data_IF_163244329460
#
_entry.id   IF_163244329460
#
_cell.length_a   1.000
_cell.length_b   1.000
_cell.length_c   1.000
_cell.angle_alpha   90.00
_cell.angle_beta   90.00
_cell.angle_gamma   90.00
#
_symmetry.space_group_name_H-M   'P 1'
#
loop_
_entity.id
_entity.type
_entity.pdbx_description
1 polymer ?
#
# COMPACT_ATOMS: atom_id res chain seq x y z
N UNK A 1 22.03 -5.99 -35.24
CA UNK A 1 22.47 -6.66 -34.22
C UNK A 1 22.87 -5.31 -33.53
N UNK A 2 23.56 -4.54 -33.62
CA UNK A 2 23.95 -3.24 -33.30
C UNK A 2 22.67 -2.53 -32.28
N UNK A 3 21.45 -2.87 -32.86
CA UNK A 3 20.45 -2.27 -32.28
C UNK A 3 19.79 -2.88 -30.72
N UNK A 4 20.03 -3.79 -30.62
CA UNK A 4 20.11 -5.27 -29.30
C UNK A 4 20.85 -4.17 -28.32
N UNK A 5 22.06 -4.22 -28.69
CA UNK A 5 23.19 -3.11 -27.84
C UNK A 5 22.90 -1.72 -27.43
N UNK A 6 22.28 -1.50 -28.19
CA UNK A 6 22.31 0.13 -27.42
C UNK A 6 20.57 0.38 -26.86
N UNK A 7 19.71 -0.56 -26.96
CA UNK A 7 18.42 -0.38 -26.20
C UNK A 7 19.25 -1.39 -25.06
N UNK A 8 19.99 -2.54 -24.67
CA UNK A 8 20.57 -2.58 -23.40
C UNK A 8 21.43 -1.72 -22.58
N UNK A 9 22.08 -1.39 -23.24
CA UNK A 9 22.76 0.31 -22.95
C UNK A 9 22.00 1.14 -22.40
N UNK A 10 20.91 1.70 -23.15
CA UNK A 10 19.71 2.51 -22.52
C UNK A 10 19.06 2.32 -22.03
N UNK A 11 18.75 1.25 -21.32
CA UNK A 11 17.39 0.60 -20.26
C UNK A 11 18.79 0.11 -19.19
N UNK A 12 20.03 0.15 -18.77
CA UNK A 12 20.83 0.16 -17.69
C UNK A 12 21.17 1.75 -17.22
N UNK A 13 21.65 2.88 -18.22
CA UNK A 13 21.97 4.34 -17.81
C UNK A 13 19.96 4.41 -16.91
N UNK A 14 18.79 3.89 -18.01
CA UNK A 14 17.66 4.49 -17.30
C UNK A 14 17.15 4.20 -15.61
N UNK A 15 17.43 2.93 -15.43
CA UNK A 15 17.35 2.13 -14.13
C UNK A 15 18.35 2.67 -13.01
N UNK A 16 19.64 3.39 -13.49
CA UNK A 16 20.51 3.83 -12.32
C UNK A 16 20.05 4.78 -12.01
N UNK A 17 19.13 5.62 -12.63
CA UNK A 17 19.33 7.36 -12.28
C UNK A 17 17.72 7.03 -11.41
N UNK A 18 16.97 6.16 -11.66
CA UNK A 18 15.95 6.30 -10.52
C UNK A 18 16.24 5.75 -9.28
N UNK A 19 17.39 4.88 -9.05
CA UNK A 19 17.60 4.41 -7.79
C UNK A 19 18.46 5.92 -7.42
N UNK A 20 19.07 6.84 -7.59
CA UNK A 20 19.56 7.22 -7.21
C UNK A 20 19.03 8.69 -6.60
N UNK A 21 17.46 8.95 -7.12
CA UNK A 21 16.64 9.60 -6.61
C UNK A 21 15.49 9.45 -5.36
N UNK A 22 15.84 8.03 -4.89
CA UNK A 22 15.25 7.75 -3.91
C UNK A 22 15.26 8.28 -2.79
N UNK A 23 14.64 8.99 -2.10
CA UNK A 23 14.64 9.65 -0.85
C UNK A 23 14.97 8.57 0.15
N UNK A 24 15.81 8.08 0.78
CA UNK A 24 16.40 7.00 2.30
C UNK A 24 15.46 6.80 3.08
N UNK A 25 14.63 8.24 3.29
CA UNK A 25 13.20 7.87 4.17
C UNK A 25 11.85 7.43 3.49
N UNK A 26 11.51 7.52 2.12
CA UNK A 26 10.56 6.96 1.51
C UNK A 26 10.63 5.29 1.71
N UNK A 27 11.01 4.45 2.63
CA UNK A 27 11.38 3.22 2.64
C UNK A 27 9.40 2.66 2.12
N UNK A 28 9.84 2.18 0.74
CA UNK A 28 9.14 1.71 0.23
C UNK A 28 8.75 0.00 1.07
N UNK A 29 7.12 0.21 1.41
CA UNK A 29 6.58 -0.74 2.10
C UNK A 29 5.87 -1.76 1.48
N UNK A 30 7.09 -2.49 0.40
CA UNK A 30 6.77 -3.65 -0.11
C UNK A 30 6.42 -4.94 0.73
N UNK A 31 5.36 -4.83 1.48
CA UNK A 31 5.29 -6.06 2.24
C UNK A 31 4.56 -5.84 3.91
N UNK A 32 4.39 -4.74 3.69
CA UNK A 32 2.90 -4.30 4.75
C UNK A 32 1.88 -5.60 4.07
N UNK A 33 1.29 -5.99 4.09
CA UNK A 33 0.36 -6.95 4.05
C UNK A 33 -0.82 -6.39 4.90
N UNK A 34 -1.26 -5.59 4.54
CA UNK A 34 -2.87 -4.57 4.87
C UNK A 34 -3.52 -5.83 5.53
N UNK A 35 -3.48 -6.52 7.06
CA UNK A 35 -4.50 -7.07 7.44
C UNK A 35 -5.86 -7.16 7.12
N UNK A 36 -6.03 -7.43 6.37
CA UNK A 36 -7.53 -7.33 5.72
C UNK A 36 -8.42 -7.98 7.04
N UNK A 37 -8.54 -7.33 7.80
CA UNK A 37 -9.43 -7.82 9.10
C UNK A 37 -11.04 -7.96 8.39
N UNK A 38 -11.72 -9.06 8.06
CA UNK A 38 -13.55 -9.23 7.65
C UNK A 38 -14.16 -8.06 8.81
N UNK A 39 -14.93 -7.18 8.00
CA UNK A 39 -16.18 -7.00 9.54
C UNK A 39 -16.43 -8.11 10.48
N UNK A 40 -16.66 -8.17 11.26
CA UNK A 40 -17.43 -9.48 12.48
C UNK A 40 -18.60 -9.48 12.60
N UNK A 41 -19.31 -8.16 11.90
CA UNK A 41 -20.77 -7.92 12.17
C UNK A 41 -21.75 -8.73 11.05
N UNK A 42 -20.88 -8.25 9.28
CA UNK A 42 -21.14 -8.61 8.25
C UNK A 42 -20.44 -9.30 7.36
N UNK A 43 -19.46 -9.77 7.71
CA UNK A 43 -18.24 -10.47 7.58
C UNK A 43 -17.68 -10.15 6.11
N UNK A 44 -18.14 -9.21 5.83
CA UNK A 44 -17.47 -8.22 4.48
C UNK A 44 -16.85 -7.44 4.71
N UNK A 45 -16.22 -6.19 3.75
CA UNK A 45 -15.66 -5.04 3.70
C UNK A 45 -14.74 -5.44 4.90
N UNK A 46 -13.37 -3.80 4.79
CA UNK A 46 -12.67 -3.74 5.74
C UNK A 46 -12.63 -2.56 6.59
N UNK A 47 -12.38 -2.85 8.66
CA UNK A 47 -12.18 -2.13 9.29
C UNK A 47 -11.38 -0.75 9.10
N UNK A 48 -11.89 0.71 8.77
CA UNK A 48 -10.84 1.46 8.63
C UNK A 48 -11.49 2.97 9.50
N UNK A 49 -10.12 3.65 10.37
CA UNK A 49 -10.39 4.25 11.26
C UNK A 49 -11.52 5.46 10.78
N UNK A 50 -12.59 5.65 11.23
CA UNK A 50 -13.87 7.07 10.87
C UNK A 50 -13.36 8.04 12.19
N UNK A 51 -12.68 9.30 12.14
CA UNK A 51 -12.12 10.25 13.31
C UNK A 51 -13.63 11.00 13.11
N UNK A 52 -14.64 10.62 12.97
CA UNK A 52 -15.88 11.21 13.44
C UNK A 52 -16.91 10.28 14.41
N UNK A 53 -16.32 9.29 14.33
CA UNK A 53 -16.73 8.18 15.40
C UNK A 53 -15.49 8.22 16.68
N UNK A 54 -14.67 8.11 16.13
CA UNK A 54 -13.19 8.45 16.98
C UNK A 54 -12.85 6.48 16.85
N UNK A 55 -13.42 6.13 16.25
CA UNK A 55 -13.60 4.64 15.69
C UNK A 55 -13.30 3.82 14.69
N UNK A 56 -12.44 2.87 14.32
CA UNK A 56 -12.34 1.78 13.17
C UNK A 56 -13.93 1.72 12.81
N UNK A 57 -14.46 1.28 11.66
CA UNK A 57 -15.65 1.53 10.82
C UNK A 57 -15.78 0.87 9.57
N UNK A 58 -16.94 0.14 9.39
CA UNK A 58 -16.51 -0.69 8.67
C UNK A 58 -17.17 -0.12 6.98
N UNK A 59 -16.34 -0.19 5.50
CA UNK A 59 -16.62 0.01 5.05
C UNK A 59 -18.02 -0.37 3.98
N UNK A 60 -18.66 -1.36 4.71
CA UNK A 60 -19.39 -2.11 3.40
C UNK A 60 -20.86 -1.91 4.62
N UNK A 61 -20.57 -2.45 6.05
CA UNK A 61 -22.32 -2.15 6.68
C UNK A 61 -22.01 -0.88 7.59
N UNK A 62 -21.24 -0.22 7.46
CA UNK A 62 -21.03 1.80 8.49
C UNK A 62 -20.78 0.67 10.05
N UNK A 63 -20.81 -0.94 10.77
CA UNK A 63 -20.29 -1.05 11.76
C UNK A 63 -19.46 -0.11 12.29
N UNK A 64 -19.21 -0.09 13.36
CA UNK A 64 -18.25 0.87 14.32
C UNK A 64 -18.04 -0.05 15.46
N UNK A 65 -16.35 -0.39 15.30
CA UNK A 65 -15.89 -1.36 16.62
C UNK A 65 -14.88 -0.16 17.30
N UNK A 66 -15.59 -0.10 18.89
CA UNK A 66 -14.95 0.66 19.70
C UNK A 66 -13.94 -0.01 20.46
N UNK A 67 -13.59 -0.99 20.37
CA UNK A 67 -12.70 -2.35 20.97
C UNK A 67 -13.01 -2.45 22.29
N UNK A 68 -12.24 -3.32 22.83
CA UNK A 68 -12.53 -4.12 24.49
C UNK A 68 -12.36 -2.72 25.44
N UNK A 69 -13.37 -3.05 26.06
CA UNK A 69 -13.86 -2.41 27.18
C UNK A 69 -13.09 -2.50 28.47
#
# INVERSE_FOLDING_TARGET
MLSKLLNYIRGRFRSRKSNAEMNPTEVAQYGESVNYLPCPECGEGNLEYDPDAGAPKCTACGAVDDGPE
#
